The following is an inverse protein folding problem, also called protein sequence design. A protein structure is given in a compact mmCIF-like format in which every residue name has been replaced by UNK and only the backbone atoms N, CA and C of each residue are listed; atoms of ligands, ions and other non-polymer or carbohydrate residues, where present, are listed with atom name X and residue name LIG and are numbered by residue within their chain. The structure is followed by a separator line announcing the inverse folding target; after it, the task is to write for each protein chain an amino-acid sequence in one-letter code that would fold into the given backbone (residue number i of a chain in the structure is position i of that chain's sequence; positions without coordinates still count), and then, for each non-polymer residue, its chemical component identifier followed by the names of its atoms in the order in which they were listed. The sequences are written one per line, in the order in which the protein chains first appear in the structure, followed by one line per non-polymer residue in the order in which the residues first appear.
data_IF_411376982538
#
_entry.id   IF_411376982538
#
_cell.length_a   1.000
_cell.length_b   1.000
_cell.length_c   1.000
_cell.angle_alpha   90.00
_cell.angle_beta   90.00
_cell.angle_gamma   90.00
#
_symmetry.space_group_name_H-M   'P 1'
#
loop_
_entity.id
_entity.type
_entity.pdbx_description
1 polymer ?
#
# COMPACT_ATOMS: atom_id res chain seq x y z
N UNK A 1 13.85 25.35 -17.85
CA UNK A 1 12.35 25.58 -17.59
C UNK A 1 12.63 24.75 -16.17
N UNK A 2 12.42 25.35 -15.20
CA UNK A 2 11.79 25.28 -13.50
C UNK A 2 10.94 24.46 -13.06
N UNK A 3 10.94 23.30 -12.64
CA UNK A 3 10.01 22.24 -12.13
C UNK A 3 9.61 22.75 -11.05
N UNK A 4 7.54 22.89 -11.72
CA UNK A 4 6.52 23.35 -10.45
C UNK A 4 6.81 22.36 -9.32
N UNK A 5 7.45 22.74 -8.33
CA UNK A 5 7.35 21.86 -6.87
C UNK A 5 6.32 21.56 -6.99
N UNK A 6 5.36 21.08 -6.64
CA UNK A 6 3.79 20.87 -6.13
C UNK A 6 4.14 20.97 -4.93
N UNK A 7 2.97 21.20 -4.07
CA UNK A 7 2.67 21.26 -2.59
C UNK A 7 2.92 20.36 -1.46
N UNK A 8 3.20 19.07 -2.04
CA UNK A 8 3.53 18.21 -1.52
C UNK A 8 4.61 17.71 -1.28
N UNK A 9 6.02 18.83 -1.69
CA UNK A 9 7.00 18.01 -1.46
C UNK A 9 7.80 17.37 -2.62
N UNK A 10 7.11 16.45 -3.33
CA UNK A 10 7.50 15.59 -4.46
C UNK A 10 8.06 15.98 -5.83
N UNK A 11 9.40 15.63 -6.39
CA UNK A 11 9.48 16.23 -7.35
C UNK A 11 8.78 15.87 -8.92
N UNK A 12 8.32 16.70 -10.04
CA UNK A 12 7.82 16.48 -10.89
C UNK A 12 8.78 16.74 -12.30
N UNK A 13 8.56 15.48 -13.05
CA UNK A 13 9.56 16.15 -14.48
C UNK A 13 8.64 15.34 -15.73
N UNK A 14 8.55 15.84 -16.79
CA UNK A 14 8.32 15.58 -17.87
C UNK A 14 8.69 13.10 -18.23
N UNK A 15 7.27 13.17 -18.55
CA UNK A 15 7.55 11.61 -18.92
C UNK A 15 9.12 11.42 -19.80
N UNK A 16 9.27 12.04 -20.62
CA UNK A 16 9.86 11.87 -21.43
C UNK A 16 11.67 12.15 -20.67
N UNK A 17 11.79 13.21 -20.31
CA UNK A 17 12.62 12.98 -18.85
C UNK A 17 13.06 12.28 -17.99
N UNK A 18 12.62 10.79 -17.99
CA UNK A 18 12.18 10.01 -17.27
C UNK A 18 12.30 8.68 -18.10
N UNK A 19 12.49 8.85 -19.39
CA UNK A 19 12.69 7.63 -20.62
C UNK A 19 11.07 7.17 -20.56
N UNK A 20 10.44 7.42 -20.15
CA UNK A 20 8.48 7.05 -20.84
C UNK A 20 7.87 8.07 -21.68
N UNK A 21 7.67 7.38 -22.78
CA UNK A 21 6.95 8.60 -24.22
C UNK A 21 5.51 8.40 -23.40
N UNK A 22 5.20 10.05 -23.15
CA UNK A 22 3.33 10.29 -22.69
C UNK A 22 2.45 9.70 -23.80
N UNK A 23 2.95 9.20 -25.00
CA UNK A 23 1.92 8.85 -25.57
C UNK A 23 1.43 7.32 -25.09
N UNK A 24 2.30 6.45 -24.53
CA UNK A 24 2.43 5.12 -23.69
C UNK A 24 1.43 5.53 -22.42
N UNK A 25 1.66 6.61 -21.93
CA UNK A 25 0.55 6.37 -20.52
C UNK A 25 -0.72 7.12 -20.94
N UNK A 26 -0.84 7.52 -21.81
CA UNK A 26 -2.41 8.18 -22.41
C UNK A 26 -3.10 6.66 -23.11
N UNK A 27 -2.30 5.84 -23.37
CA UNK A 27 -2.77 4.52 -24.54
C UNK A 27 -3.56 3.59 -23.28
N UNK A 28 -2.35 3.84 -22.40
CA UNK A 28 -2.79 2.93 -21.04
C UNK A 28 -4.31 3.41 -20.59
N UNK A 29 -4.13 4.52 -19.77
CA UNK A 29 -5.13 5.29 -19.49
C UNK A 29 -6.48 5.38 -20.40
N UNK A 30 -6.50 5.28 -21.38
CA UNK A 30 -7.67 4.75 -23.01
C UNK A 30 -8.29 3.51 -22.40
N UNK A 31 -6.73 2.72 -22.30
CA UNK A 31 -7.48 1.17 -22.79
C UNK A 31 -7.87 0.18 -20.75
N UNK A 32 -7.90 0.88 -20.09
CA UNK A 32 -8.48 1.14 -18.55
C UNK A 32 -9.64 1.77 -18.73
N UNK A 33 -9.66 2.98 -19.27
CA UNK A 33 -11.13 3.73 -19.52
C UNK A 33 -12.29 2.59 -20.30
N UNK A 34 -11.54 1.48 -21.69
CA UNK A 34 -12.31 1.23 -22.71
C UNK A 34 -13.04 0.07 -21.70
N UNK A 35 -12.17 -0.57 -20.75
CA UNK A 35 -12.47 -1.60 -19.70
C UNK A 35 -13.63 -1.06 -18.78
N UNK A 36 -14.12 -0.10 -18.57
CA UNK A 36 -15.07 0.50 -17.42
C UNK A 36 -14.09 0.52 -16.23
N UNK A 37 -12.80 0.67 -16.32
CA UNK A 37 -12.11 0.99 -14.67
C UNK A 37 -12.25 2.16 -14.48
N UNK A 38 -12.86 2.64 -13.35
CA UNK A 38 -12.97 3.86 -12.27
C UNK A 38 -11.91 3.99 -11.38
N UNK A 39 -11.22 5.11 -12.65
CA UNK A 39 -10.30 6.06 -11.34
C UNK A 39 -10.46 6.62 -10.50
N UNK A 40 -10.34 6.45 -9.24
CA UNK A 40 -9.99 7.53 -8.10
C UNK A 40 -9.40 8.78 -8.57
N UNK A 41 -8.27 8.55 -8.73
CA UNK A 41 -6.50 9.55 -9.60
C UNK A 41 -5.80 8.02 -9.65
N UNK A 42 -5.13 8.92 -10.56
CA UNK A 42 -3.76 8.33 -11.16
C UNK A 42 -2.41 9.24 -10.77
N UNK A 43 -1.57 8.20 -10.24
CA UNK A 43 -0.30 8.90 -10.45
C UNK A 43 1.12 8.07 -10.84
N UNK A 44 2.17 8.39 -11.70
CA UNK A 44 2.97 7.75 -11.90
C UNK A 44 4.37 8.27 -11.60
N UNK A 45 5.28 7.59 -10.60
CA UNK A 45 6.22 8.25 -10.31
C UNK A 45 7.60 7.28 -10.81
N UNK A 46 8.27 7.69 -11.48
CA UNK A 46 9.74 7.47 -12.00
C UNK A 46 10.88 8.24 -12.03
N UNK A 47 11.92 7.24 -11.66
CA UNK A 47 13.26 8.05 -11.52
C UNK A 47 13.32 9.50 -10.92
N UNK A 48 12.65 9.53 -9.58
CA UNK A 48 12.70 10.08 -8.65
C UNK A 48 11.99 11.39 -8.64
N UNK A 49 10.96 11.36 -9.46
CA UNK A 49 9.78 12.17 -9.78
C UNK A 49 8.40 11.73 -10.06
N UNK A 50 7.13 12.46 -10.09
CA UNK A 50 6.42 12.42 -10.72
C UNK A 50 6.20 12.57 -11.85
N UNK A 51 5.62 11.80 -13.07
CA UNK A 51 5.52 11.98 -14.20
C UNK A 51 4.43 12.06 -15.22
N UNK A 52 3.18 11.62 -14.24
CA UNK A 52 1.84 11.50 -14.84
C UNK A 52 0.92 11.86 -13.62
N UNK A 53 0.16 12.37 -13.48
CA UNK A 53 -0.98 12.61 -12.52
C UNK A 53 -1.79 12.96 -12.50
N UNK A 54 -3.33 12.47 -11.87
CA UNK A 54 -4.20 13.15 -12.84
C UNK A 54 -5.20 12.35 -11.82
N UNK A 55 -6.85 13.77 -11.40
CA UNK A 55 -7.83 12.73 -10.13
C UNK A 55 -8.67 13.27 -11.28
N UNK A 56 -10.33 12.34 -11.51
CA UNK A 56 -11.24 12.72 -12.01
C UNK A 56 -12.37 13.06 -10.59
N UNK A 57 -13.22 13.73 -11.17
CA UNK A 57 -14.39 14.43 -10.84
C UNK A 57 -15.11 13.42 -9.77
N UNK A 58 -15.46 13.86 -8.39
CA UNK A 58 -15.19 14.32 -7.66
C UNK A 58 -13.93 15.09 -6.82
N UNK A 59 -12.70 13.69 -6.84
CA UNK A 59 -11.68 13.59 -6.76
C UNK A 59 -10.62 14.70 -6.38
N UNK A 60 -9.85 15.16 -5.64
CA UNK A 60 -8.77 16.17 -5.97
C UNK A 60 -7.64 15.52 -4.85
N UNK A 61 -6.26 16.13 -5.82
CA UNK A 61 -5.02 16.30 -4.52
C UNK A 61 -5.24 16.28 -3.25
N UNK A 62 -6.12 16.90 -2.47
CA UNK A 62 -6.06 17.36 -1.10
C UNK A 62 -6.99 16.73 -0.49
N UNK A 63 -7.75 16.06 -1.10
CA UNK A 63 -8.91 15.25 -0.32
C UNK A 63 -8.74 13.86 0.27
N UNK A 64 -9.16 13.57 1.59
CA UNK A 64 -8.30 12.24 2.05
C UNK A 64 -9.23 11.40 1.65
N UNK A 65 -8.54 10.56 1.52
CA UNK A 65 -8.89 9.06 0.71
C UNK A 65 -9.20 7.82 1.79
N UNK A 66 -9.93 7.04 1.69
CA UNK A 66 -10.11 6.14 1.97
C UNK A 66 -8.79 4.60 1.42
N UNK A 67 -8.07 4.60 2.40
CA UNK A 67 -6.95 3.62 1.92
C UNK A 67 -7.03 2.05 1.93
N UNK A 68 -8.15 1.42 3.30
CA UNK A 68 -8.57 0.33 3.06
C UNK A 68 -7.35 -0.52 3.10
N UNK A 69 -7.17 -1.86 2.23
CA UNK A 69 -5.93 -2.90 2.60
C UNK A 69 -4.92 -2.25 1.88
N UNK A 70 -4.64 -0.93 1.64
CA UNK A 70 -3.27 -0.25 1.44
C UNK A 70 -2.81 0.01 2.80
N UNK A 71 -3.16 -0.24 3.63
CA UNK A 71 -2.90 0.65 5.17
C UNK A 71 -2.08 -0.71 5.31
N UNK A 72 -2.15 -1.64 5.48
CA UNK A 72 -1.38 -3.06 5.49
C UNK A 72 -0.09 -2.88 4.91
N UNK A 73 0.29 -2.32 4.12
CA UNK A 73 1.61 -2.17 3.25
C UNK A 73 2.32 -1.39 4.73
N UNK A 74 1.72 -0.18 4.43
CA UNK A 74 2.48 0.71 6.03
C UNK A 74 1.86 0.46 7.58
N UNK A 75 1.88 -0.45 7.50
CA UNK A 75 1.68 -1.47 8.67
C UNK A 75 3.28 -2.67 8.98
N UNK A 76 2.92 -3.46 7.80
CA UNK A 76 4.24 -3.98 7.16
C UNK A 76 5.31 -3.36 7.70
N UNK A 77 6.01 -2.27 7.15
CA UNK A 77 7.23 -1.65 7.55
C UNK A 77 7.13 -1.19 8.59
N UNK A 78 6.05 -1.14 9.71
CA UNK A 78 6.20 -0.62 10.92
C UNK A 78 5.92 -1.84 11.62
N UNK A 79 5.79 -3.15 11.22
CA UNK A 79 6.53 -4.01 12.10
C UNK A 79 7.99 -4.58 11.71
N UNK A 80 8.11 -4.74 10.36
CA UNK A 80 9.53 -4.79 10.01
C UNK A 80 10.91 -3.38 10.86
N UNK A 81 10.35 -2.75 11.21
CA UNK A 81 10.98 -1.32 12.40
C UNK A 81 10.69 -1.88 13.41
N UNK A 82 10.04 -2.68 13.74
CA UNK A 82 9.74 -3.15 15.31
C UNK A 82 10.55 -4.38 15.31
N UNK A 83 10.65 -5.29 14.49
CA UNK A 83 11.85 -6.58 14.52
C UNK A 83 12.92 -5.96 14.16
N UNK A 84 13.30 -5.14 13.87
CA UNK A 84 14.52 -4.39 13.78
C UNK A 84 15.51 -3.51 14.83
N UNK A 85 14.39 -3.22 15.85
CA UNK A 85 14.99 -2.32 17.20
C UNK A 85 14.84 -3.90 18.08
N UNK A 86 14.24 -5.30 17.98
CA UNK A 86 14.45 -6.15 18.80
C UNK A 86 13.06 -5.99 19.57
N UNK A 87 11.82 -5.39 19.15
CA UNK A 87 10.86 -6.22 20.64
C UNK A 87 10.04 -7.10 20.09
N UNK A 88 9.78 -8.06 19.54
CA UNK A 88 9.52 -9.14 18.80
C UNK A 88 10.51 -9.55 17.74
N UNK A 89 10.08 -11.12 17.14
CA UNK A 89 10.56 -11.32 15.84
C UNK A 89 8.92 -12.62 15.12
N UNK A 90 9.63 -12.84 14.08
CA UNK A 90 8.34 -13.57 13.08
C UNK A 90 8.25 -15.41 13.64
N UNK A 91 8.82 -15.38 14.53
CA UNK A 91 8.97 -16.94 15.67
C UNK A 91 7.82 -16.60 16.50
N UNK A 92 7.90 -15.22 17.07
CA UNK A 92 7.07 -15.22 18.66
C UNK A 92 5.32 -15.84 18.37
N UNK A 93 4.97 -16.20 19.14
CA UNK A 93 3.47 -16.47 19.28
C UNK A 93 2.66 -15.14 19.24
N UNK A 94 1.55 -14.92 18.43
CA UNK A 94 0.89 -14.16 18.60
C UNK A 94 -0.15 -13.70 19.90
N UNK A 95 -0.72 -15.23 20.09
CA UNK A 95 -0.64 -15.21 21.58
C UNK A 95 -0.38 -14.18 22.66
N UNK A 96 1.40 -14.62 22.71
CA UNK A 96 2.09 -13.78 23.86
C UNK A 96 1.69 -12.34 24.21
N UNK A 97 1.05 -11.90 22.99
CA UNK A 97 1.32 -10.06 22.74
C UNK A 97 -0.63 -9.88 24.04
N UNK A 98 -1.34 -10.66 23.52
CA UNK A 98 -2.07 -10.66 23.74
C UNK A 98 -2.93 -11.92 24.76
N UNK A 99 -2.06 -12.16 25.88
CA UNK A 99 -2.61 -13.13 26.82
C UNK A 99 -3.73 -12.99 27.87
N UNK A 100 -4.32 -11.65 28.03
CA UNK A 100 -5.30 -11.54 28.91
C UNK A 100 -6.41 -12.02 28.43
N UNK A 101 -6.51 -11.62 26.69
CA UNK A 101 -7.65 -11.74 25.94
C UNK A 101 -8.00 -12.82 25.48
N UNK A 102 -6.91 -14.13 25.80
CA UNK A 102 -6.91 -15.45 25.55
C UNK A 102 -8.29 -16.15 26.75
N UNK A 103 -9.01 -16.82 26.11
CA UNK A 103 -10.00 -17.48 26.81
C UNK A 103 -9.38 -18.88 27.40
N UNK A 104 -9.86 -19.08 29.03
CA UNK A 104 -9.40 -20.05 29.94
C UNK A 104 -9.96 -21.83 29.33
N UNK A 105 -10.67 -21.32 28.47
CA UNK A 105 -11.54 -22.81 27.89
C UNK A 105 -11.41 -23.18 26.82
N UNK A 106 -10.66 -22.32 25.90
CA UNK A 106 -10.66 -22.57 24.20
C UNK A 106 -9.16 -22.33 24.08
N UNK A 107 -8.11 -23.65 24.47
CA UNK A 107 -6.98 -23.80 23.91
C UNK A 107 -6.86 -23.99 22.61
N UNK A 108 -7.38 -23.42 21.29
CA UNK A 108 -7.65 -23.90 20.00
C UNK A 108 -6.04 -24.58 19.81
N UNK A 109 -5.78 -25.49 19.13
CA UNK A 109 -4.08 -25.62 19.11
C UNK A 109 -3.80 -24.88 18.12
N UNK A 110 -4.73 -24.45 17.04
CA UNK A 110 -4.19 -23.50 16.02
C UNK A 110 -3.83 -22.14 16.42
N UNK A 111 -4.70 -21.82 17.56
CA UNK A 111 -4.36 -19.90 18.23
C UNK A 111 -3.06 -20.34 18.70
N UNK A 112 -2.83 -21.61 19.72
CA UNK A 112 -1.34 -21.67 19.89
C UNK A 112 -0.31 -21.95 18.95
N UNK A 113 -0.46 -22.25 17.78
CA UNK A 113 0.70 -22.54 17.11
C UNK A 113 0.67 -21.37 16.40
N UNK A 114 -0.09 -20.17 16.24
CA UNK A 114 0.13 -19.21 15.41
C UNK A 114 0.95 -17.90 15.40
N UNK A 115 2.10 -17.90 14.80
CA UNK A 115 3.12 -17.24 14.88
C UNK A 115 3.14 -15.33 14.51
N UNK A 116 3.82 -14.69 14.40
CA UNK A 116 4.08 -13.46 13.45
C UNK A 116 3.93 -13.49 12.47
N UNK A 117 4.53 -14.42 11.75
CA UNK A 117 5.26 -14.64 10.50
C UNK A 117 3.69 -15.46 9.47
N UNK A 118 2.80 -15.62 10.45
CA UNK A 118 1.35 -16.93 9.80
C UNK A 118 1.64 -16.94 8.23
N UNK A 119 1.97 -18.50 7.89
CA UNK A 119 2.33 -19.40 6.71
C UNK A 119 1.49 -19.71 6.40
N UNK A 120 0.16 -20.21 7.15
CA UNK A 120 -1.09 -20.97 6.80
C UNK A 120 -1.54 -20.55 5.49
N UNK A 121 -0.95 -20.62 4.20
CA UNK A 121 -1.46 -19.78 2.84
C UNK A 121 -2.44 -19.52 2.33
N UNK A 122 -3.92 -18.60 3.15
CA UNK A 122 -4.75 -18.30 2.88
C UNK A 122 -4.59 -17.05 3.00
N UNK A 123 -4.22 -16.46 1.49
CA UNK A 123 -4.08 -15.16 1.51
C UNK A 123 -5.09 -13.91 2.17
N UNK A 124 -5.01 -12.98 2.56
CA UNK A 124 -5.65 -11.79 3.40
C UNK A 124 -6.84 -11.72 2.38
N UNK A 125 -6.64 -11.90 0.83
CA UNK A 125 -8.11 -11.53 -0.05
C UNK A 125 -9.15 -12.79 -0.01
N UNK A 126 -8.64 -13.65 0.87
CA UNK A 126 -9.98 -14.82 1.21
C UNK A 126 -11.05 -14.48 1.89
N UNK A 127 -11.38 -13.29 2.46
CA UNK A 127 -11.56 -13.06 3.31
C UNK A 127 -13.09 -11.66 3.05
N UNK A 128 -12.58 -11.08 1.63
CA UNK A 128 -13.28 -9.98 1.26
C UNK A 128 -14.51 -10.40 -0.28
#
# INVERSE_FOLDING_TARGET
MATAEAVDGIPRASPESRGVHSSRILEFLQDERAKNVEFNCFMLYRGGAVISEGWWYPYQPQLRHMMHSATKSFLSVAVGMAIHEGYFTLQDKAISFFADHVPNDNQDPKLASLTVEERDGRLFGDYI
#
